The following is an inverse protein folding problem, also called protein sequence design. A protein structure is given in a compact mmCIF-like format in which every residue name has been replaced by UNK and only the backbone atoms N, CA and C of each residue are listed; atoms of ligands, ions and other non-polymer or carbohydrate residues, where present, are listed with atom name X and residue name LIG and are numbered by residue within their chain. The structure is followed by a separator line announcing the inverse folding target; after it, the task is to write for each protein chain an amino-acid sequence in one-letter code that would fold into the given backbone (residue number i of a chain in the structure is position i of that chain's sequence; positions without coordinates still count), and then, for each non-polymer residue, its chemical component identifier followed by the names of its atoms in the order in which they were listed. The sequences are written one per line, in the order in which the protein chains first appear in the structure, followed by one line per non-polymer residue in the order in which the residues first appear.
data_IF_540715608963
#
_entry.id   IF_540715608963
#
_cell.length_a   1.000
_cell.length_b   1.000
_cell.length_c   1.000
_cell.angle_alpha   90.00
_cell.angle_beta   90.00
_cell.angle_gamma   90.00
#
_symmetry.space_group_name_H-M   'P 1'
#
loop_
_entity.id
_entity.type
_entity.pdbx_description
1 polymer ?
#
# COMPACT_ATOMS: atom_id res chain seq x y z
N UNK A 1 17.94 2.46 -28.89
CA UNK A 1 17.03 1.86 -28.40
C UNK A 1 16.27 2.60 -27.08
N UNK A 2 15.45 2.21 -27.32
CA UNK A 2 14.57 3.30 -25.45
C UNK A 2 14.50 1.94 -24.61
N UNK A 3 14.12 2.42 -23.34
CA UNK A 3 13.81 1.16 -22.46
C UNK A 3 12.86 0.06 -22.70
N UNK A 4 11.68 0.98 -22.91
CA UNK A 4 10.28 0.37 -23.25
C UNK A 4 10.37 -0.83 -24.18
N UNK A 5 11.22 -0.21 -25.55
CA UNK A 5 11.55 -1.34 -26.79
C UNK A 5 12.40 -2.43 -26.30
N UNK A 6 13.18 -2.69 -24.85
CA UNK A 6 13.90 -3.27 -24.83
C UNK A 6 12.97 -4.32 -23.91
N UNK A 7 12.22 -3.58 -22.91
CA UNK A 7 11.58 -4.44 -21.91
C UNK A 7 9.76 -5.02 -22.43
N UNK A 8 10.15 -4.69 -23.37
CA UNK A 8 8.88 -5.38 -24.27
C UNK A 8 9.28 -6.27 -25.02
N UNK A 9 10.35 -6.34 -25.14
CA UNK A 9 11.31 -7.77 -26.39
C UNK A 9 11.23 -8.52 -25.25
N UNK A 10 12.05 -8.99 -23.66
CA UNK A 10 11.82 -9.13 -22.72
C UNK A 10 11.32 -10.30 -22.53
N UNK A 11 10.09 -9.09 -22.27
CA UNK A 11 8.54 -10.15 -21.92
C UNK A 11 8.11 -10.99 -22.85
N UNK A 12 7.92 -10.60 -24.64
CA UNK A 12 8.31 -11.42 -25.69
C UNK A 12 8.71 -12.82 -25.09
N UNK A 13 10.03 -12.73 -25.03
CA UNK A 13 10.71 -13.92 -24.88
C UNK A 13 10.43 -14.83 -23.79
N UNK A 14 10.15 -14.33 -22.45
CA UNK A 14 9.47 -15.09 -21.42
C UNK A 14 8.66 -16.02 -21.31
N UNK A 15 7.66 -14.99 -22.62
CA UNK A 15 6.45 -15.72 -22.48
C UNK A 15 6.64 -17.07 -23.57
N UNK A 16 7.82 -16.88 -24.24
CA UNK A 16 8.24 -18.43 -25.55
C UNK A 16 8.81 -19.50 -24.83
N UNK A 17 9.30 -19.18 -23.38
CA UNK A 17 10.66 -19.90 -22.73
C UNK A 17 9.62 -20.24 -21.64
N UNK A 18 8.73 -19.55 -20.46
CA UNK A 18 8.35 -20.10 -19.18
C UNK A 18 7.02 -21.15 -19.86
N UNK A 19 6.90 -21.78 -19.14
CA UNK A 19 5.71 -22.99 -18.90
C UNK A 19 3.99 -21.83 -18.43
N UNK A 20 4.08 -20.59 -18.84
CA UNK A 20 3.65 -19.68 -17.98
C UNK A 20 2.94 -18.75 -19.00
N UNK A 21 1.17 -18.68 -19.05
CA UNK A 21 0.33 -17.98 -19.71
C UNK A 21 0.59 -16.87 -19.46
N UNK A 22 0.56 -15.62 -20.43
CA UNK A 22 0.57 -14.77 -20.92
C UNK A 22 -0.51 -13.94 -19.68
N UNK A 23 -1.64 -14.89 -19.35
CA UNK A 23 -2.52 -14.30 -18.29
C UNK A 23 -1.84 -15.03 -16.79
N UNK A 24 -0.70 -15.67 -16.20
CA UNK A 24 -0.31 -15.88 -15.46
C UNK A 24 0.87 -14.79 -15.52
N UNK A 25 1.63 -14.62 -16.19
CA UNK A 25 2.74 -13.37 -16.12
C UNK A 25 2.01 -11.76 -15.47
N UNK A 26 0.84 -11.69 -16.37
CA UNK A 26 0.30 -10.25 -15.70
C UNK A 26 -0.01 -10.31 -14.30
N UNK A 27 -0.86 -11.57 -13.82
CA UNK A 27 -1.26 -12.24 -12.91
C UNK A 27 -0.57 -11.57 -11.62
N UNK A 28 0.67 -12.35 -11.83
CA UNK A 28 2.23 -12.08 -10.83
C UNK A 28 2.83 -10.62 -10.88
N UNK A 29 2.69 -9.93 -11.89
CA UNK A 29 2.31 -8.47 -11.66
C UNK A 29 2.03 -7.65 -11.11
N UNK A 30 0.75 -7.74 -11.58
CA UNK A 30 -0.52 -7.18 -10.49
C UNK A 30 0.04 -7.09 -8.74
N UNK A 31 0.06 -8.70 -8.49
CA UNK A 31 0.26 -9.28 -7.37
C UNK A 31 1.61 -8.64 -6.67
N UNK A 32 2.85 -8.62 -7.19
CA UNK A 32 3.49 -8.09 -7.11
C UNK A 32 3.54 -6.32 -6.84
N UNK A 33 2.94 -5.63 -7.69
CA UNK A 33 2.66 -4.55 -7.35
C UNK A 33 1.64 -4.33 -6.26
N UNK A 34 0.65 -5.26 -5.83
CA UNK A 34 -0.11 -4.52 -4.77
C UNK A 34 0.85 -4.81 -3.29
N UNK A 35 1.47 -5.94 -3.58
CA UNK A 35 2.25 -6.34 -2.31
C UNK A 35 3.55 -5.39 -2.16
N UNK A 36 3.96 -4.91 -3.18
CA UNK A 36 4.73 -3.76 -3.01
C UNK A 36 4.27 -2.21 -2.43
N UNK A 37 2.76 -2.25 -3.00
CA UNK A 37 2.28 -0.56 -2.13
C UNK A 37 1.69 -1.27 -0.96
N UNK A 38 1.31 -2.27 -0.33
CA UNK A 38 0.98 -2.77 1.27
C UNK A 38 1.94 -2.95 1.85
N UNK A 39 3.57 -3.14 1.55
CA UNK A 39 4.45 -2.77 2.34
C UNK A 39 5.01 -1.66 2.76
N UNK A 40 4.60 -0.67 1.71
CA UNK A 40 4.35 0.58 1.44
C UNK A 40 3.73 1.44 2.62
N UNK A 41 2.67 0.94 2.81
CA UNK A 41 1.65 1.61 3.82
C UNK A 41 1.97 0.91 5.20
N UNK A 42 2.22 -0.59 5.30
CA UNK A 42 2.91 -0.74 6.69
C UNK A 42 3.79 -0.05 6.97
N UNK A 43 4.79 0.57 6.80
CA UNK A 43 6.02 1.42 6.68
C UNK A 43 5.83 2.52 7.36
N UNK A 44 4.54 3.21 6.69
CA UNK A 44 3.77 4.11 7.16
C UNK A 44 3.31 4.15 8.54
N UNK A 45 2.56 3.00 8.37
CA UNK A 45 1.32 2.26 9.71
C UNK A 45 2.50 2.60 11.20
N UNK A 46 3.66 1.96 10.76
CA UNK A 46 5.02 1.71 11.52
C UNK A 46 4.75 2.81 12.18
N UNK A 47 5.28 3.57 11.82
CA UNK A 47 5.87 5.39 11.70
C UNK A 47 5.14 5.83 12.92
N UNK A 48 3.76 5.67 12.11
CA UNK A 48 2.50 6.15 13.94
C UNK A 48 2.47 5.52 14.64
N UNK A 49 2.38 3.68 14.34
CA UNK A 49 2.33 3.41 15.70
C UNK A 49 3.27 3.55 16.85
N UNK A 50 4.69 4.09 16.43
CA UNK A 50 5.76 4.41 16.78
C UNK A 50 5.74 5.62 18.08
N UNK A 51 4.84 6.52 17.24
CA UNK A 51 4.38 7.61 17.98
C UNK A 51 3.34 7.66 18.55
N UNK A 52 2.37 6.77 18.35
CA UNK A 52 0.98 6.81 19.12
C UNK A 52 0.46 6.12 19.33
N UNK A 53 0.95 4.44 19.33
CA UNK A 53 0.95 3.38 19.95
C UNK A 53 0.01 2.37 19.18
N UNK A 54 -1.24 3.45 19.11
CA UNK A 54 -2.30 2.36 18.05
C UNK A 54 -3.19 4.05 17.71
N UNK A 55 -4.12 3.29 16.72
CA UNK A 55 -5.24 4.06 15.90
C UNK A 55 -6.01 4.46 17.47
N UNK A 56 -6.84 3.81 17.56
CA UNK A 56 -7.45 3.97 18.74
C UNK A 56 -7.20 4.57 19.89
N UNK A 57 -5.86 4.87 20.16
CA UNK A 57 -5.46 5.79 21.24
C UNK A 57 -4.90 7.35 21.11
N UNK A 58 -4.97 7.04 19.40
CA UNK A 58 -4.90 8.71 18.88
C UNK A 58 -5.97 9.29 18.49
N UNK A 59 -7.35 8.20 18.53
CA UNK A 59 -8.86 9.00 18.42
C UNK A 59 -9.11 9.40 19.70
N UNK A 60 -8.75 8.49 20.72
CA UNK A 60 -9.17 8.73 21.82
C UNK A 60 -8.79 10.28 22.47
N UNK A 61 -7.79 10.23 22.30
CA UNK A 61 -6.59 11.43 22.90
C UNK A 61 -7.29 12.69 22.02
N UNK A 62 -7.51 12.65 20.59
CA UNK A 62 -8.14 13.60 19.60
C UNK A 62 -9.56 14.25 20.49
N UNK A 63 -10.39 13.01 20.89
CA UNK A 63 -11.72 13.32 21.51
C UNK A 63 -11.43 13.50 22.44
N UNK A 64 -10.26 13.59 23.71
CA UNK A 64 -10.63 14.05 24.79
C UNK A 64 -10.12 15.47 25.14
N UNK A 65 -9.26 15.95 24.13
CA UNK A 65 -8.26 16.79 24.13
C UNK A 65 -8.53 17.87 22.80
N UNK A 66 -9.33 17.31 22.10
CA UNK A 66 -9.84 18.18 20.82
C UNK A 66 -8.69 18.41 19.88
N UNK A 67 -8.86 19.12 18.51
CA UNK A 67 -7.59 20.03 17.47
C UNK A 67 -7.49 21.13 18.37
N UNK A 68 -5.99 21.93 18.25
CA UNK A 68 -5.79 22.82 19.06
C UNK A 68 -5.61 23.98 17.35
N UNK A 69 -5.87 24.61 17.08
CA UNK A 69 -5.76 25.87 16.47
C UNK A 69 -4.48 25.72 15.85
N UNK A 70 -3.26 25.58 17.09
CA UNK A 70 -1.87 25.87 16.55
C UNK A 70 -1.40 24.80 16.10
N UNK A 71 -1.65 23.46 16.45
CA UNK A 71 -1.08 22.41 15.74
C UNK A 71 -2.28 21.47 15.73
N UNK A 72 -2.33 21.46 14.06
CA UNK A 72 -3.25 20.05 13.63
C UNK A 72 -2.34 18.72 13.12
N UNK A 73 -1.61 18.52 13.33
CA UNK A 73 -0.21 17.05 13.34
C UNK A 73 -1.25 16.12 13.73
N UNK A 74 -1.64 15.72 14.79
CA UNK A 74 -2.17 14.66 15.73
C UNK A 74 -3.50 14.17 14.51
N UNK A 75 -4.14 15.28 14.01
CA UNK A 75 -5.02 15.06 13.57
C UNK A 75 -5.26 14.60 12.07
N UNK A 76 -4.38 15.67 11.05
CA UNK A 76 -3.56 14.76 10.39
C UNK A 76 -3.55 13.35 10.20
N UNK A 77 -2.08 12.99 11.10
CA UNK A 77 -1.67 11.86 11.18
C UNK A 77 -3.10 10.66 11.61
N UNK A 78 -3.99 11.10 12.29
CA UNK A 78 -5.10 9.79 12.16
C UNK A 78 -5.89 9.80 11.29
N UNK A 79 -6.30 11.41 10.48
CA UNK A 79 -6.55 11.05 8.87
C UNK A 79 -5.56 10.22 8.21
N UNK A 80 -4.40 10.51 8.06
CA UNK A 80 -3.65 9.06 7.10
C UNK A 80 -3.61 8.22 7.64
N UNK A 81 -3.47 7.60 8.97
CA UNK A 81 -4.01 6.12 9.36
C UNK A 81 -4.99 5.98 9.37
N UNK A 82 -6.15 6.61 8.89
CA UNK A 82 -7.49 6.02 8.95
C UNK A 82 -7.47 5.35 7.24
N UNK A 83 -7.17 6.40 6.47
CA UNK A 83 -6.61 6.19 5.18
C UNK A 83 -5.60 4.92 4.36
N UNK A 84 -4.61 5.26 5.05
CA UNK A 84 -3.87 3.84 5.26
C UNK A 84 -4.44 2.78 5.95
N UNK A 85 -5.34 2.42 6.71
CA UNK A 85 -6.36 0.99 7.14
C UNK A 85 -7.05 0.95 6.46
N UNK A 86 -8.04 1.85 5.81
CA UNK A 86 -8.74 1.74 4.67
C UNK A 86 -8.30 1.13 3.13
N UNK A 87 -6.87 1.91 3.03
CA UNK A 87 -6.39 1.13 1.98
C UNK A 87 -5.81 -0.53 1.61
N UNK A 88 -5.32 -0.84 2.76
CA UNK A 88 -4.33 -2.01 3.03
C UNK A 88 -5.86 -3.25 3.38
N UNK A 89 -6.80 -2.80 3.56
CA UNK A 89 -7.95 -3.55 3.50
C UNK A 89 -8.74 -4.02 2.12
N UNK A 90 -8.60 -2.97 1.24
CA UNK A 90 -8.86 -3.36 0.10
C UNK A 90 -7.96 -3.91 -0.74
N UNK A 91 -7.01 -3.43 -0.66
CA UNK A 91 -5.78 -4.31 -1.14
C UNK A 91 -5.68 -5.67 -0.62
N UNK A 92 -6.16 -6.02 0.65
CA UNK A 92 -6.38 -7.05 1.00
C UNK A 92 -7.40 -8.47 0.40
N UNK A 93 -8.21 -7.30 0.26
CA UNK A 93 -9.76 -8.23 -0.31
C UNK A 93 -9.28 -8.37 -1.65
N UNK A 94 -8.63 -7.40 -2.51
CA UNK A 94 -8.01 -7.77 -3.82
C UNK A 94 -7.15 -8.84 -4.12
N UNK A 95 -6.57 -9.65 -3.03
CA UNK A 95 -5.52 -10.30 -3.21
C UNK A 95 -6.27 -11.50 -3.10
N UNK A 96 -7.12 -11.84 -2.14
CA UNK A 96 -7.91 -11.98 -1.43
C UNK A 96 -9.16 -13.06 -2.62
N UNK A 97 -9.72 -12.00 -3.79
CA UNK A 97 -10.10 -12.28 -4.73
C UNK A 97 -9.63 -12.63 -5.86
N UNK A 98 -7.97 -12.76 -6.05
CA UNK A 98 -7.28 -13.43 -7.55
C UNK A 98 -6.94 -15.05 -6.99
#
# INVERSE_FOLDING_TARGET
MDATSSTTGMLSRALKLLPATEEDILLTGIVSKIIARMTELKKAEKRLIELYESLETLDRVIKETGVTPDDHTPYNDLLEWRAIRYELEELTRLLESI
#
